data_IF_418572639985
#
_entry.id   IF_418572639985
#
_cell.length_a   1.000
_cell.length_b   1.000
_cell.length_c   1.000
_cell.angle_alpha   90.00
_cell.angle_beta   90.00
_cell.angle_gamma   90.00
#
_symmetry.space_group_name_H-M   'P 1'
#
loop_
_entity.id
_entity.type
_entity.pdbx_description
1 polymer ?
#
# COMPACT_ATOMS: atom_id res chain seq x y z
N UNK A 1 -1.48 17.78 -7.23
CA UNK A 1 -2.16 16.47 -7.61
C UNK A 1 -1.63 15.09 -8.47
N UNK A 2 -0.54 15.69 -9.49
CA UNK A 2 -0.17 14.32 -10.52
C UNK A 2 1.20 14.17 -10.06
N UNK A 3 1.76 14.77 -9.69
CA UNK A 3 3.20 14.43 -8.28
C UNK A 3 2.89 13.10 -6.99
N UNK A 4 1.61 13.75 -6.80
CA UNK A 4 1.25 12.81 -5.68
C UNK A 4 1.12 11.13 -6.28
N UNK A 5 0.32 11.46 -7.33
CA UNK A 5 -0.14 10.30 -7.99
C UNK A 5 0.98 9.35 -8.36
N UNK A 6 1.74 9.86 -9.06
CA UNK A 6 3.02 8.95 -9.43
C UNK A 6 4.36 8.68 -8.19
N UNK A 7 3.73 9.43 -6.91
CA UNK A 7 4.51 8.69 -5.90
C UNK A 7 3.77 7.66 -5.77
N UNK A 8 2.33 7.31 -5.80
CA UNK A 8 1.68 6.31 -5.20
C UNK A 8 2.06 5.17 -5.81
N UNK A 9 1.77 5.64 -7.34
CA UNK A 9 2.02 4.23 -8.42
C UNK A 9 3.73 4.02 -8.14
N UNK A 10 4.82 4.29 -7.40
CA UNK A 10 5.82 3.73 -7.33
C UNK A 10 5.94 3.57 -6.29
N UNK A 11 5.41 3.86 -5.41
CA UNK A 11 5.04 2.84 -3.91
C UNK A 11 4.42 2.09 -3.89
N UNK A 12 3.13 1.82 -3.91
CA UNK A 12 2.25 0.67 -4.61
C UNK A 12 2.49 -0.55 -5.72
N UNK A 13 3.41 -0.25 -6.98
CA UNK A 13 3.31 -0.74 -7.89
C UNK A 13 5.09 -1.77 -7.27
N UNK A 14 6.00 -1.24 -6.54
CA UNK A 14 7.18 -1.75 -6.04
C UNK A 14 6.75 -2.55 -5.33
N UNK A 15 6.19 -2.19 -3.88
CA UNK A 15 5.60 -3.01 -2.88
C UNK A 15 4.30 -4.22 -3.29
N UNK A 16 3.49 -4.48 -4.52
CA UNK A 16 2.99 -5.21 -4.92
C UNK A 16 3.93 -6.24 -6.09
N UNK A 17 4.89 -5.77 -6.73
CA UNK A 17 5.92 -6.59 -7.37
C UNK A 17 6.52 -7.35 -6.19
N UNK A 18 7.17 -7.29 -4.79
CA UNK A 18 7.73 -7.80 -4.18
C UNK A 18 6.86 -8.12 -3.18
N UNK A 19 5.92 -8.05 -3.22
CA UNK A 19 5.03 -8.91 -2.47
C UNK A 19 4.24 -10.45 -3.82
N UNK A 20 4.43 -10.30 -4.95
CA UNK A 20 4.21 -11.01 -5.85
C UNK A 20 5.34 -11.92 -6.01
N UNK A 21 6.71 -10.99 -6.27
CA UNK A 21 7.63 -12.08 -6.48
C UNK A 21 8.21 -12.36 -5.85
N UNK A 22 8.67 -12.34 -4.08
CA UNK A 22 9.48 -12.55 -3.01
C UNK A 22 8.37 -12.77 -2.18
N UNK A 23 7.16 -13.25 -1.98
CA UNK A 23 6.52 -12.64 -0.34
C UNK A 23 7.10 -13.17 0.98
N UNK A 24 7.73 -13.95 1.26
CA UNK A 24 8.47 -14.73 2.63
C UNK A 24 9.66 -14.33 3.05
N UNK A 25 10.43 -14.28 1.74
CA UNK A 25 11.44 -13.14 1.83
C UNK A 25 11.17 -11.74 2.20
N UNK A 26 11.13 -11.04 1.70
CA UNK A 26 10.69 -9.45 1.78
C UNK A 26 9.95 -9.44 3.61
N UNK A 27 8.94 -10.35 3.82
CA UNK A 27 8.68 -10.41 4.91
C UNK A 27 9.33 -10.70 6.26
N UNK A 28 10.23 -11.75 5.53
CA UNK A 28 11.38 -12.02 6.82
C UNK A 28 12.56 -10.74 6.64
N UNK A 29 12.97 -10.54 5.81
CA UNK A 29 13.99 -9.21 5.75
C UNK A 29 13.32 -7.95 6.69
N UNK A 30 12.40 -7.35 6.29
CA UNK A 30 11.56 -6.58 7.14
C UNK A 30 11.19 -7.01 8.56
N UNK A 31 11.14 -8.23 9.00
CA UNK A 31 10.77 -9.13 10.21
C UNK A 31 9.10 -8.76 10.79
N UNK A 32 8.63 -8.72 9.58
CA UNK A 32 7.21 -9.40 9.92
C UNK A 32 6.65 -11.03 9.73
N UNK A 33 5.77 -11.42 10.28
CA UNK A 33 6.07 -12.59 10.60
C UNK A 33 5.68 -13.38 9.76
N UNK A 34 6.05 -14.83 8.97
CA UNK A 34 6.17 -15.05 7.73
C UNK A 34 4.38 -16.62 8.18
N UNK A 35 3.71 -16.07 7.07
CA UNK A 35 2.70 -16.91 6.83
C UNK A 35 3.69 -18.33 6.17
N UNK A 36 2.21 -19.51 6.72
CA UNK A 36 2.69 -20.98 6.12
C UNK A 36 2.97 -21.12 4.87
N UNK A 37 2.53 -19.94 3.92
CA UNK A 37 2.33 -19.63 2.30
C UNK A 37 2.38 -18.24 1.97
N UNK A 38 2.82 -18.67 0.71
CA UNK A 38 2.72 -17.28 0.32
C UNK A 38 1.51 -16.62 -0.53
N UNK A 39 -0.08 -17.17 -0.09
CA UNK A 39 -0.87 -16.78 -0.44
C UNK A 39 -1.49 -14.71 -0.62
N UNK A 40 -1.65 -15.17 1.21
CA UNK A 40 -1.72 -14.27 1.29
C UNK A 40 -0.87 -12.66 0.99
N UNK A 41 0.42 -12.59 1.37
CA UNK A 41 1.18 -12.00 0.82
C UNK A 41 0.82 -11.58 -0.73
N UNK A 42 0.83 -12.63 -1.70
CA UNK A 42 0.60 -12.55 -3.05
C UNK A 42 -0.54 -11.83 -3.49
N UNK A 43 -1.58 -12.12 -2.67
CA UNK A 43 -3.34 -11.67 -2.61
C UNK A 43 -3.39 -10.02 -2.67
N UNK A 44 -2.27 -9.97 -1.46
CA UNK A 44 -2.29 -7.83 -0.93
C UNK A 44 -1.39 -7.36 -1.80
N UNK A 45 -0.04 -8.28 -2.43
CA UNK A 45 0.57 -7.52 -3.74
C UNK A 45 -0.11 -7.37 -4.84
N UNK A 46 -0.58 -8.12 -5.10
CA UNK A 46 -1.73 -7.94 -6.80
C UNK A 46 -2.26 -7.34 -6.36
N UNK A 47 -3.41 -6.76 -5.59
CA UNK A 47 -4.19 -5.73 -4.76
C UNK A 47 -3.86 -4.29 -5.20
N UNK A 48 -2.36 -4.60 -4.52
CA UNK A 48 -2.08 -3.27 -4.07
C UNK A 48 -1.19 -3.09 -5.86
N UNK A 49 -0.91 -3.86 -6.67
CA UNK A 49 -0.12 -3.49 -7.81
C UNK A 49 -1.42 -3.24 -8.89
N UNK A 50 -2.50 -3.83 -8.42
CA UNK A 50 -3.71 -3.56 -9.55
C UNK A 50 -4.04 -1.94 -9.24
N UNK A 51 -4.04 -1.04 -8.11
CA UNK A 51 -4.13 -0.02 -7.98
C UNK A 51 -3.04 0.92 -8.17
N UNK A 52 -1.65 0.90 -8.26
CA UNK A 52 -1.21 1.45 -8.99
C UNK A 52 -1.36 1.42 -10.62
N UNK A 53 -1.53 0.49 -11.26
CA UNK A 53 -1.73 0.04 -12.61
C UNK A 53 -3.24 0.68 -12.91
N UNK A 54 -4.12 0.74 -12.09
CA UNK A 54 -5.31 1.53 -12.18
C UNK A 54 -4.84 3.20 -11.91
N UNK A 55 -4.51 3.49 -11.37
CA UNK A 55 -3.94 5.26 -11.10
C UNK A 55 -3.49 5.83 -12.73
N UNK A 56 -2.00 4.80 -13.15
CA UNK A 56 -0.87 4.71 -14.10
C UNK A 56 -1.89 4.77 -15.38
N UNK A 57 -3.33 4.00 -15.53
CA UNK A 57 -4.03 4.01 -16.70
C UNK A 57 -4.84 5.29 -16.92
N UNK A 58 -5.21 5.98 -15.77
CA UNK A 58 -5.90 6.69 -16.08
C UNK A 58 -5.22 8.07 -15.74
N UNK A 59 -4.02 8.06 -15.59
CA UNK A 59 -3.00 9.19 -15.90
C UNK A 59 -2.60 9.23 -17.38
N UNK A 60 -2.06 7.88 -17.89
CA UNK A 60 -1.65 7.50 -19.64
C UNK A 60 -2.95 8.00 -20.62
N UNK A 61 -4.09 7.75 -20.20
CA UNK A 61 -5.54 7.24 -21.16
C UNK A 61 -6.63 7.59 -20.16
N UNK A 62 -6.49 9.61 -20.17
CA UNK A 62 -7.65 10.50 -19.47
C UNK A 62 -8.88 9.83 -20.28
N UNK A 63 -9.15 9.04 -21.43
CA UNK A 63 -10.04 8.53 -22.10
C UNK A 63 -10.77 7.79 -21.46
N UNK A 64 -9.55 6.71 -20.57
CA UNK A 64 -10.13 5.48 -19.74
C UNK A 64 -11.05 5.48 -18.69
N UNK A 65 -12.39 4.97 -18.87
CA UNK A 65 -13.16 5.03 -17.92
C UNK A 65 -13.02 3.69 -17.07
N UNK A 66 -13.30 3.90 -15.61
CA UNK A 66 -12.78 2.95 -14.36
C UNK A 66 -11.39 3.08 -13.92
N UNK A 67 -10.70 3.65 -14.29
CA UNK A 67 -9.75 4.13 -13.47
C UNK A 67 -9.97 4.61 -11.91
N UNK A 68 -9.38 4.15 -11.24
CA UNK A 68 -9.50 4.77 -9.45
C UNK A 68 -8.28 6.40 -10.29
N UNK A 69 -9.42 7.45 -9.92
CA UNK A 69 -8.58 8.93 -8.94
C UNK A 69 -8.85 8.84 -7.76
N UNK A 70 -8.19 10.09 -7.34
CA UNK A 70 -7.98 10.56 -6.25
C UNK A 70 -9.49 10.59 -5.22
N UNK A 71 -10.30 10.60 -5.15
CA UNK A 71 -11.59 10.79 -4.76
C UNK A 71 -11.36 8.92 -3.94
N UNK A 72 -11.32 7.88 -4.95
CA UNK A 72 -11.00 6.62 -4.70
C UNK A 72 -9.96 6.14 -3.92
N UNK A 73 -9.21 7.06 -4.04
CA UNK A 73 -7.60 7.01 -3.22
C UNK A 73 -7.68 7.00 -2.06
N UNK A 74 -7.97 7.90 -1.55
CA UNK A 74 -8.36 8.51 -0.15
C UNK A 74 -9.12 7.44 0.63
N UNK A 75 -9.90 6.90 0.13
CA UNK A 75 -10.95 5.96 1.60
C UNK A 75 -9.98 4.47 1.07
N UNK A 76 -8.83 4.26 0.24
CA UNK A 76 -8.15 3.48 0.23
C UNK A 76 -7.23 3.26 1.12
N UNK A 77 -6.23 4.78 0.82
CA UNK A 77 -5.11 5.13 1.93
C UNK A 77 -5.69 5.04 3.59
N UNK A 78 -6.27 5.50 3.41
CA UNK A 78 -7.29 5.96 5.11
C UNK A 78 -7.46 4.57 5.72
N UNK A 79 -7.98 3.29 5.03
CA UNK A 79 -8.59 2.60 5.53
C UNK A 79 -7.76 1.59 5.67
N UNK A 80 -6.50 1.65 5.03
CA UNK A 80 -5.68 0.91 4.53
C UNK A 80 -4.23 0.85 6.11
N UNK A 81 -4.38 2.26 6.35
CA UNK A 81 -3.46 2.66 7.53
C UNK A 81 -4.56 2.74 8.64
N UNK A 82 -5.58 2.64 8.40
CA UNK A 82 -6.73 2.60 9.94
C UNK A 82 -6.12 0.74 10.21
N UNK A 83 -5.99 -0.32 9.66
CA UNK A 83 -6.34 -0.89 9.30
C UNK A 83 -4.56 -1.55 10.04
N UNK A 84 -3.64 -0.92 9.60
CA UNK A 84 -1.78 -1.67 9.94
C UNK A 84 -2.05 -0.68 11.65
N UNK A 85 -2.58 0.47 12.01
CA UNK A 85 -2.74 1.39 13.11
C UNK A 85 -3.59 0.63 14.46
N UNK A 86 -4.57 -0.39 13.59
CA UNK A 86 -5.09 -1.20 14.61
C UNK A 86 -4.50 -2.28 15.48
N UNK A 87 -3.87 -2.83 14.07
CA UNK A 87 -2.91 -3.84 14.49
C UNK A 87 -1.64 -3.53 15.31
N UNK A 88 -0.85 -1.84 15.41
CA UNK A 88 -0.28 -1.90 16.06
C UNK A 88 -0.73 -1.81 17.23
N UNK A 89 -1.79 -0.90 17.70
CA UNK A 89 -2.46 -0.90 19.20
C UNK A 89 -2.65 -2.30 19.73
N UNK A 90 -3.32 -3.07 18.90
CA UNK A 90 -3.61 -4.54 19.36
C UNK A 90 -2.38 -4.94 19.86
N UNK A 91 -1.32 -4.81 19.09
CA UNK A 91 0.45 -5.46 19.32
C UNK A 91 0.19 -6.85 18.01
N UNK A 92 -0.46 -7.02 17.66
CA UNK A 92 -0.21 -7.88 16.37
C UNK A 92 0.31 -7.48 15.51
N UNK A 93 1.07 -6.23 14.57
CA UNK A 93 1.60 -5.82 13.53
C UNK A 93 2.65 -6.85 12.75
N UNK A 94 3.44 -6.99 14.18
CA UNK A 94 4.73 -8.09 13.80
C UNK A 94 5.41 -8.78 14.94
N UNK A 95 6.24 -9.37 15.00
CA UNK A 95 6.80 -9.90 16.28
C UNK A 95 8.12 -9.42 16.65
N UNK A 96 8.49 -8.67 15.40
CA UNK A 96 9.70 -8.13 15.88
C UNK A 96 9.77 -6.43 16.27
N UNK A 97 10.52 -5.58 16.43
CA UNK A 97 10.85 -3.91 16.99
C UNK A 97 10.96 -3.44 15.63
N UNK A 98 11.63 -3.83 14.52
CA UNK A 98 12.42 -3.50 13.12
C UNK A 98 10.24 -3.74 12.28
N UNK A 99 10.00 -4.48 12.69
CA UNK A 99 8.85 -4.87 11.93
C UNK A 99 7.20 -3.69 12.07
N UNK A 100 7.16 -4.08 13.68
CA UNK A 100 6.28 -2.72 14.14
C UNK A 100 6.81 -1.60 13.42
N UNK A 101 8.11 -0.99 13.46
CA UNK A 101 8.68 0.31 12.73
C UNK A 101 8.17 0.54 11.38
N UNK A 102 8.44 -0.95 10.66
CA UNK A 102 8.19 -0.96 9.20
C UNK A 102 6.30 -0.60 9.09
N UNK A 103 5.78 -1.22 9.88
CA UNK A 103 4.06 -1.01 9.78
C UNK A 103 3.68 -0.01 10.18
N UNK A 104 4.71 0.63 10.89
CA UNK A 104 4.05 2.36 11.74
C UNK A 104 4.63 3.09 10.51
N UNK A 105 5.58 3.05 9.90
CA UNK A 105 6.17 4.11 8.83
C UNK A 105 5.24 3.76 7.57
N UNK A 106 4.87 2.46 7.10
CA UNK A 106 3.66 2.38 6.17
C UNK A 106 2.76 2.79 6.59
N UNK A 107 1.63 2.92 7.26
CA UNK A 107 0.89 3.57 8.05
C UNK A 107 0.39 4.89 8.12
N UNK A 108 1.82 5.71 8.45
CA UNK A 108 2.01 7.23 8.17
C UNK A 108 2.09 7.54 7.17
N UNK A 109 2.63 6.95 6.19
CA UNK A 109 2.90 7.29 4.68
C UNK A 109 1.72 7.28 3.98
N UNK A 110 0.80 6.32 4.11
CA UNK A 110 -0.70 5.96 4.04
C UNK A 110 -1.76 6.90 4.29
N UNK A 111 -1.40 7.78 5.26
CA UNK A 111 -2.18 8.75 6.01
C UNK A 111 -1.69 9.98 5.29
N UNK A 112 -0.15 10.38 5.11
CA UNK A 112 0.47 11.69 4.60
C UNK A 112 -0.29 11.51 3.02
N UNK A 113 0.02 10.31 2.34
CA UNK A 113 -0.74 10.29 0.99
C UNK A 113 -2.75 10.85 1.05
N UNK A 114 -2.92 9.67 1.67
CA UNK A 114 -4.79 10.27 1.87
C UNK A 114 -5.06 11.69 2.14
N UNK A 115 -4.06 12.51 3.14
CA UNK A 115 -4.36 13.65 3.34
C UNK A 115 -3.79 14.93 2.18
N UNK A 116 -2.51 14.47 1.70
CA UNK A 116 -2.32 15.16 0.71
C UNK A 116 -2.92 15.23 -0.58
N UNK A 117 -3.73 13.86 -1.04
CA UNK A 117 -4.85 13.77 -2.14
C UNK A 117 -6.09 14.48 -1.43
N UNK A 118 -7.01 15.03 -0.22
CA UNK A 118 -7.62 15.68 0.35
C UNK A 118 -7.61 16.82 0.20
N UNK A 119 -5.91 17.65 0.44
CA UNK A 119 -5.66 18.66 0.57
C UNK A 119 -5.57 19.32 -1.16
N UNK A 120 -4.95 18.48 -2.00
CA UNK A 120 -5.17 18.69 -3.16
C UNK A 120 -6.01 18.40 -4.21
N UNK A 121 -7.67 17.82 -3.85
CA UNK A 121 -8.25 17.38 -4.56
C UNK A 121 -9.36 18.28 -5.23
#
# INVERSE_FOLDING_TARGET
MQQILWAEIAIKGVTGVILIAVPLISLGLVGIEKPSNGFWPRLTGALTLAVAVSIWIGLTYPEARGSIGPAALVPINLISAAMLIAALVMGAAAPTRRGKLIVAVGAVALLTLGFLEIAHA
#
